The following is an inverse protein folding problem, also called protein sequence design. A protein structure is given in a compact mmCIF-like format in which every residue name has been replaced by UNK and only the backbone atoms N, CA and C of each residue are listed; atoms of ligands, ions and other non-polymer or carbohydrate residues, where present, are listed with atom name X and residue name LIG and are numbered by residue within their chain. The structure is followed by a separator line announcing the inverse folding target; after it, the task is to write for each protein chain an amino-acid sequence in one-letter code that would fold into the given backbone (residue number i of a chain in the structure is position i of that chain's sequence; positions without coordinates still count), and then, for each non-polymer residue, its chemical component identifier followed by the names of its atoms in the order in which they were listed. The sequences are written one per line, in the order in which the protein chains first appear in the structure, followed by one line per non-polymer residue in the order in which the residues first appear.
data_IF_628286815748
#
_entry.id   IF_628286815748
#
_cell.length_a   1.000
_cell.length_b   1.000
_cell.length_c   1.000
_cell.angle_alpha   90.00
_cell.angle_beta   90.00
_cell.angle_gamma   90.00
#
_symmetry.space_group_name_H-M   'P 1'
#
loop_
_entity.id
_entity.type
_entity.pdbx_description
1 polymer ?
#
# COMPACT_ATOMS: atom_id res chain seq x y z
N UNK A 1 15.18 -1.74 11.50
CA UNK A 1 16.54 -1.90 12.37
C UNK A 1 17.42 -2.68 11.83
N UNK A 2 17.09 -3.92 11.59
CA UNK A 2 18.38 -5.08 11.58
C UNK A 2 18.71 -4.89 10.73
N UNK A 3 18.29 -4.66 9.32
CA UNK A 3 19.33 -4.58 8.08
C UNK A 3 20.38 -3.46 8.35
N UNK A 4 20.11 -2.36 8.90
CA UNK A 4 20.56 -1.68 8.87
C UNK A 4 22.28 -1.26 9.57
N UNK A 5 22.51 -1.93 10.49
CA UNK A 5 23.48 -2.39 11.54
C UNK A 5 24.79 -3.36 10.74
N UNK A 6 24.22 -4.34 10.33
CA UNK A 6 24.98 -4.90 9.50
C UNK A 6 26.03 -4.77 8.19
N UNK A 7 25.42 -3.84 7.15
CA UNK A 7 26.21 -3.99 6.02
C UNK A 7 27.28 -2.93 6.06
N UNK A 8 27.34 -1.98 7.36
CA UNK A 8 28.76 -0.96 6.98
C UNK A 8 30.09 -1.32 6.64
N UNK A 9 30.29 -2.85 6.96
CA UNK A 9 31.88 -3.18 6.92
C UNK A 9 31.79 -4.14 5.64
N UNK A 10 30.83 -4.13 4.61
CA UNK A 10 31.26 -4.90 3.56
C UNK A 10 31.24 -4.38 2.42
N UNK A 11 30.21 -3.03 2.19
CA UNK A 11 30.28 -2.34 1.28
C UNK A 11 29.92 -0.57 1.72
N UNK A 12 31.27 -0.14 1.20
CA UNK A 12 31.84 1.26 1.37
C UNK A 12 30.65 2.50 1.31
N UNK A 13 29.35 2.04 0.90
CA UNK A 13 28.77 2.70 1.00
C UNK A 13 27.30 2.14 1.67
N UNK A 14 26.92 2.67 2.89
CA UNK A 14 25.18 2.08 3.52
C UNK A 14 24.03 1.86 2.46
N UNK A 15 23.97 2.62 1.68
CA UNK A 15 22.52 3.07 0.91
C UNK A 15 22.81 2.00 0.14
N UNK A 16 23.79 1.76 -0.92
CA UNK A 16 23.94 0.43 -1.70
C UNK A 16 23.04 -0.70 -1.08
N UNK A 17 24.15 -1.07 0.37
CA UNK A 17 23.82 -2.19 0.70
C UNK A 17 21.98 -2.34 0.91
N UNK A 18 21.65 -1.35 1.33
CA UNK A 18 20.19 -1.17 2.07
C UNK A 18 19.01 -1.32 0.59
N UNK A 19 19.99 -0.87 -0.80
CA UNK A 19 19.13 -1.18 -2.35
C UNK A 19 19.35 -2.57 -2.63
N UNK A 20 20.51 -2.98 -2.91
CA UNK A 20 20.55 -4.43 -2.87
C UNK A 20 20.20 -5.74 -1.95
N UNK A 21 19.66 -5.35 -1.00
CA UNK A 21 18.94 -6.13 0.18
C UNK A 21 17.60 -6.19 -0.04
N UNK A 22 17.42 -4.99 -0.12
CA UNK A 22 15.54 -4.39 -0.69
C UNK A 22 15.22 -5.00 -2.15
N UNK A 23 16.07 -4.48 -3.02
CA UNK A 23 15.60 -5.39 -4.37
C UNK A 23 15.51 -6.77 -3.93
N UNK A 24 16.45 -7.75 -3.45
CA UNK A 24 16.51 -8.94 -3.51
C UNK A 24 15.60 -9.69 -2.61
N UNK A 25 15.16 -8.87 -1.27
CA UNK A 25 13.66 -9.43 -0.91
C UNK A 25 12.57 -9.18 -1.32
N UNK A 26 12.58 -8.22 -2.33
CA UNK A 26 11.27 -7.59 -3.78
C UNK A 26 11.35 -9.39 -4.09
N UNK A 27 12.07 -9.50 -5.03
CA UNK A 27 12.54 -10.64 -6.01
C UNK A 27 12.29 -12.09 -4.95
N UNK A 28 12.19 -12.20 -4.18
CA UNK A 28 12.45 -13.14 -3.56
C UNK A 28 10.66 -13.52 -2.95
N UNK A 29 10.45 -12.29 -2.46
CA UNK A 29 8.64 -12.32 -2.29
C UNK A 29 7.78 -12.29 -3.91
N UNK A 30 7.99 -11.92 -4.64
CA UNK A 30 7.41 -11.89 -6.56
C UNK A 30 7.60 -13.61 -6.81
N UNK A 31 9.07 -14.23 -6.31
CA UNK A 31 8.90 -15.45 -6.67
C UNK A 31 8.17 -16.35 -5.81
N UNK A 32 8.03 -15.98 -4.43
CA UNK A 32 7.13 -16.98 -3.85
C UNK A 32 5.69 -17.02 -3.62
N UNK A 33 5.25 -15.79 -4.59
CA UNK A 33 4.21 -15.15 -4.42
C UNK A 33 3.38 -15.54 -5.59
N UNK A 34 4.28 -15.60 -6.72
CA UNK A 34 3.94 -16.24 -8.02
C UNK A 34 3.75 -17.86 -7.73
N UNK A 35 4.95 -18.37 -7.54
CA UNK A 35 4.79 -19.89 -7.24
C UNK A 35 3.08 -20.34 -6.09
N UNK A 36 2.83 -19.61 -5.18
CA UNK A 36 2.00 -20.06 -4.36
C UNK A 36 0.49 -19.86 -5.68
N UNK A 37 0.40 -18.72 -6.34
CA UNK A 37 -0.60 -18.68 -7.32
C UNK A 37 -0.57 -19.44 -8.03
N UNK A 38 0.37 -19.92 -8.75
CA UNK A 38 0.04 -20.92 -9.60
C UNK A 38 -0.44 -22.43 -9.03
N UNK A 39 -0.22 -22.44 -7.69
CA UNK A 39 -0.27 -23.21 -6.92
C UNK A 39 -1.62 -23.54 -6.41
N UNK A 40 -2.63 -22.47 -6.03
CA UNK A 40 -3.93 -21.94 -6.29
C UNK A 40 -4.40 -22.23 -7.22
N UNK A 41 -4.42 -21.18 -7.69
CA UNK A 41 -5.19 -21.34 -9.08
C UNK A 41 -4.83 -21.99 -10.79
N UNK A 42 -3.99 -23.40 -10.45
CA UNK A 42 -3.39 -23.68 -11.40
C UNK A 42 -3.84 -23.26 -12.92
N UNK A 43 -2.88 -22.72 -13.68
CA UNK A 43 -3.26 -21.70 -14.96
C UNK A 43 -3.66 -23.12 -15.59
N UNK A 44 -5.19 -22.83 -16.22
CA UNK A 44 -5.56 -23.46 -17.04
C UNK A 44 -5.78 -23.23 -18.11
N UNK A 45 -4.42 -22.90 -19.23
CA UNK A 45 -3.92 -22.47 -20.94
C UNK A 45 -5.38 -21.92 -21.21
N UNK A 46 -6.59 -22.51 -20.77
CA UNK A 46 -7.35 -22.09 -22.05
C UNK A 46 -7.76 -20.38 -21.54
N UNK A 47 -7.60 -19.83 -20.29
CA UNK A 47 -7.82 -18.73 -20.16
C UNK A 47 -7.23 -17.34 -21.04
N UNK A 48 -5.93 -17.86 -21.35
CA UNK A 48 -5.26 -16.83 -21.97
C UNK A 48 -6.09 -16.07 -23.71
N UNK A 49 -7.21 -16.36 -23.69
CA UNK A 49 -7.85 -15.62 -24.33
C UNK A 49 -8.05 -14.00 -23.87
N UNK A 50 -7.24 -13.18 -23.94
CA UNK A 50 -7.21 -12.09 -23.51
C UNK A 50 -8.06 -11.38 -24.65
N UNK A 51 -9.54 -10.59 -24.41
CA UNK A 51 -10.14 -10.48 -25.51
C UNK A 51 -9.81 -8.38 -25.06
N UNK A 52 -9.29 -8.12 -26.36
CA UNK A 52 -9.19 -6.73 -26.38
C UNK A 52 -9.86 -5.73 -25.54
N UNK A 53 -11.53 -5.92 -25.72
CA UNK A 53 -12.35 -5.32 -24.56
C UNK A 53 -12.18 -5.39 -23.29
N UNK A 54 -11.49 -7.06 -22.88
CA UNK A 54 -11.46 -7.01 -21.47
C UNK A 54 -9.67 -5.87 -20.63
N UNK A 55 -9.34 -6.11 -22.04
CA UNK A 55 -7.61 -4.97 -21.40
C UNK A 55 -8.30 -3.60 -21.52
N UNK A 56 -8.78 -3.64 -22.35
CA UNK A 56 -9.20 -2.04 -22.18
C UNK A 56 -10.25 -1.54 -21.23
N UNK A 57 -11.12 -2.23 -20.64
CA UNK A 57 -12.01 -2.40 -19.86
C UNK A 57 -10.76 -2.20 -18.16
N UNK A 58 -9.73 -3.15 -18.30
CA UNK A 58 -9.20 -2.91 -16.79
C UNK A 58 -7.86 -1.81 -16.62
N UNK A 59 -7.70 -1.65 -17.91
CA UNK A 59 -6.80 -0.54 -18.15
C UNK A 59 -7.53 0.82 -17.82
N UNK A 60 -8.83 1.43 -18.49
CA UNK A 60 -9.66 2.47 -18.03
C UNK A 60 -10.43 2.98 -16.63
N UNK A 61 -10.04 1.60 -16.15
CA UNK A 61 -10.08 2.01 -14.59
C UNK A 61 -8.56 1.91 -13.90
N UNK A 62 -7.42 1.39 -14.81
CA UNK A 62 -5.97 1.90 -14.18
C UNK A 62 -5.61 2.83 -13.99
N UNK A 63 -5.97 3.88 -15.24
CA UNK A 63 -5.87 4.74 -16.01
C UNK A 63 -5.98 5.90 -14.69
N UNK A 64 -7.12 6.29 -13.99
CA UNK A 64 -7.21 7.07 -13.48
C UNK A 64 -6.76 6.75 -11.87
N UNK A 65 -7.15 5.61 -11.40
CA UNK A 65 -6.25 4.96 -10.51
C UNK A 65 -4.72 5.41 -9.87
N UNK A 66 -3.99 5.16 -11.25
CA UNK A 66 -2.55 5.57 -11.85
C UNK A 66 -2.20 7.21 -11.16
N UNK A 67 -3.36 7.65 -12.19
CA UNK A 67 -3.18 9.26 -12.07
C UNK A 67 -3.49 9.93 -10.99
N UNK A 68 -3.96 8.90 -10.39
CA UNK A 68 -4.43 9.90 -8.83
C UNK A 68 -3.04 9.17 -7.98
N UNK A 69 -2.27 8.53 -8.03
CA UNK A 69 -1.31 7.88 -7.34
C UNK A 69 -0.38 8.55 -7.76
N UNK A 70 0.19 8.90 -9.13
CA UNK A 70 1.27 9.59 -9.36
C UNK A 70 0.32 10.98 -8.69
N UNK A 71 -0.34 11.87 -8.72
CA UNK A 71 -0.52 13.15 -8.28
C UNK A 71 -0.43 12.96 -6.65
N UNK A 72 -0.91 11.93 -6.04
CA UNK A 72 -0.47 12.38 -4.76
C UNK A 72 1.35 11.97 -4.43
N UNK A 73 1.51 10.95 -4.69
CA UNK A 73 3.08 11.36 -4.78
C UNK A 73 3.78 12.53 -4.99
N UNK A 74 3.34 13.23 -6.63
CA UNK A 74 3.84 14.84 -6.52
C UNK A 74 4.03 15.73 -5.75
N UNK A 75 2.26 15.45 -5.19
CA UNK A 75 1.78 16.29 -4.28
C UNK A 75 2.84 16.09 -2.97
N UNK A 76 3.03 15.16 -2.69
CA UNK A 76 3.45 14.73 -1.39
C UNK A 76 5.58 15.29 -1.64
N UNK A 77 6.20 14.94 -2.91
CA UNK A 77 7.62 15.47 -3.08
C UNK A 77 7.46 16.65 -3.02
N UNK A 78 6.06 17.84 -3.48
CA UNK A 78 6.55 19.45 -3.39
C UNK A 78 6.13 19.66 -2.13
N UNK A 79 5.14 19.07 -1.11
CA UNK A 79 5.05 19.73 0.02
C UNK A 79 6.36 19.07 1.08
N UNK A 80 7.02 18.13 0.97
CA UNK A 80 8.45 17.66 1.46
C UNK A 80 9.60 18.28 0.83
N UNK A 81 9.28 19.52 -0.32
CA UNK A 81 10.63 20.27 -0.98
C UNK A 81 10.38 21.59 0.04
N UNK A 82 9.24 21.87 0.24
CA UNK A 82 8.83 23.06 0.92
C UNK A 82 9.13 23.32 2.59
N UNK A 83 8.80 22.20 3.02
CA UNK A 83 9.11 21.65 4.69
C UNK A 83 10.94 21.84 4.12
N UNK A 84 11.34 21.22 3.78
CA UNK A 84 12.86 21.35 2.97
C UNK A 84 13.66 22.85 3.34
N UNK A 85 12.73 23.73 2.70
CA UNK A 85 13.09 25.23 2.92
C UNK A 85 12.78 25.71 3.70
N UNK A 86 12.00 25.52 5.05
CA UNK A 86 11.95 26.09 6.11
C UNK A 86 12.71 25.71 7.51
N UNK A 87 13.69 24.87 7.26
CA UNK A 87 14.98 24.72 7.98
C UNK A 87 15.11 23.17 8.27
N UNK A 88 16.40 23.25 8.57
CA UNK A 88 16.71 21.58 8.97
C UNK A 88 16.04 20.53 9.52
N UNK A 89 15.66 21.33 10.90
CA UNK A 89 14.99 21.20 12.26
C UNK A 89 13.23 20.72 11.73
N UNK A 90 12.87 21.22 10.97
CA UNK A 90 11.47 20.75 10.78
C UNK A 90 11.70 19.65 10.24
N UNK A 91 12.55 19.47 9.31
CA UNK A 91 12.71 17.96 8.12
C UNK A 91 12.81 16.75 9.50
N UNK A 92 13.46 16.97 10.44
CA UNK A 92 14.34 16.53 11.63
C UNK A 92 12.61 15.22 12.11
N UNK A 93 11.66 16.49 12.75
CA UNK A 93 10.88 16.76 13.49
C UNK A 93 9.77 15.99 12.29
N UNK A 94 9.73 16.09 10.92
CA UNK A 94 8.93 15.51 9.59
C UNK A 94 9.00 14.09 9.94
N UNK A 95 10.59 13.87 10.14
CA UNK A 95 10.91 12.43 9.91
C UNK A 95 9.96 11.45 10.96
N UNK A 96 10.34 11.80 12.08
CA UNK A 96 9.87 11.13 13.13
C UNK A 96 8.75 11.32 13.59
N UNK A 97 7.82 11.97 13.05
CA UNK A 97 6.09 11.93 12.52
C UNK A 97 5.74 10.93 11.30
N UNK A 98 6.63 11.30 10.68
CA UNK A 98 6.00 10.65 9.39
C UNK A 98 6.20 8.73 9.47
N UNK A 99 7.69 8.84 10.31
CA UNK A 99 7.85 7.02 10.98
C UNK A 99 6.40 6.35 12.30
N UNK A 100 5.99 7.46 13.14
CA UNK A 100 5.10 7.20 13.79
C UNK A 100 3.61 7.27 13.19
N UNK A 101 3.27 8.16 11.88
CA UNK A 101 2.00 8.40 11.17
C UNK A 101 1.76 7.20 10.48
N UNK A 102 2.96 6.42 10.18
CA UNK A 102 3.26 5.05 8.88
C UNK A 102 2.81 4.06 9.93
N UNK A 103 2.99 3.74 11.22
CA UNK A 103 2.70 2.41 12.04
C UNK A 103 1.61 2.54 11.84
N UNK A 104 0.70 3.69 12.63
CA UNK A 104 -0.82 3.99 12.70
C UNK A 104 -1.49 3.70 11.19
N UNK A 105 -1.51 3.97 10.03
CA UNK A 105 -1.58 4.35 8.69
C UNK A 105 -1.76 2.99 8.92
N UNK A 106 -0.51 1.80 8.83
CA UNK A 106 -0.30 0.63 8.31
C UNK A 106 -1.37 -0.71 8.85
N UNK A 107 -2.11 -0.20 10.29
CA UNK A 107 -2.89 -1.17 10.99
C UNK A 107 -4.72 -0.27 9.88
N UNK A 108 -4.76 0.68 9.65
CA UNK A 108 -5.64 1.13 9.24
C UNK A 108 -5.82 1.06 7.77
N UNK A 109 -4.76 0.35 6.79
CA UNK A 109 -4.68 -0.17 5.84
C UNK A 109 -4.72 -1.33 5.17
N UNK A 110 -4.53 -2.19 6.33
CA UNK A 110 -5.01 -3.05 6.62
C UNK A 110 -5.96 -3.64 7.27
N UNK A 111 -7.38 -2.81 7.96
CA UNK A 111 -8.34 -3.33 8.03
C UNK A 111 -9.35 -2.72 6.93
N UNK A 112 -8.86 -1.81 5.93
CA UNK A 112 -9.20 -1.24 4.83
C UNK A 112 -9.09 -2.15 3.99
N UNK A 113 -7.62 -2.74 3.81
CA UNK A 113 -7.84 -4.20 2.61
C UNK A 113 -9.06 -5.36 3.25
N UNK A 114 -8.93 -5.73 4.35
CA UNK A 114 -9.65 -6.86 4.73
C UNK A 114 -11.36 -6.54 4.52
N UNK A 115 -11.70 -5.17 4.72
CA UNK A 115 -12.90 -4.83 3.97
C UNK A 115 -13.01 -5.04 2.91
N UNK A 116 -12.22 -4.48 1.93
CA UNK A 116 -12.38 -4.84 0.62
C UNK A 116 -12.55 -5.95 0.19
N UNK A 117 -11.87 -6.93 0.36
CA UNK A 117 -11.86 -8.33 0.31
C UNK A 117 -13.42 -8.58 0.85
N UNK A 118 -13.89 -8.67 1.50
CA UNK A 118 -15.43 -9.00 2.20
C UNK A 118 -16.24 -7.89 1.42
N UNK A 119 -16.37 -6.77 0.91
CA UNK A 119 -17.30 -6.48 0.25
C UNK A 119 -17.29 -7.07 -1.11
N UNK A 120 -16.02 -6.98 -1.72
CA UNK A 120 -15.84 -7.94 -3.09
C UNK A 120 -16.87 -9.31 -3.30
N UNK A 121 -16.42 -10.28 -2.00
CA UNK A 121 -16.80 -11.28 -1.74
C UNK A 121 -18.68 -10.88 -2.09
N UNK A 122 -19.50 -10.13 -1.42
CA UNK A 122 -20.73 -9.82 -1.24
C UNK A 122 -21.45 -8.92 -2.82
N UNK A 123 -20.27 -8.34 -3.35
CA UNK A 123 -20.51 -7.96 -4.45
C UNK A 123 -20.73 -8.88 -5.79
N UNK A 124 -19.91 -9.79 -6.06
CA UNK A 124 -19.77 -11.41 -6.44
C UNK A 124 -20.82 -11.88 -6.26
N UNK A 125 -21.74 -12.25 -4.78
CA UNK A 125 -23.22 -12.78 -4.58
C UNK A 125 -24.15 -11.76 -5.25
N UNK A 126 -24.29 -10.42 -5.78
CA UNK A 126 -25.64 -10.02 -6.36
C UNK A 126 -26.33 -9.18 -5.02
N UNK A 127 -25.79 -9.59 -3.88
CA UNK A 127 -26.45 -9.23 -2.40
C UNK A 127 -26.57 -7.76 -1.75
N UNK A 128 -27.15 -6.99 -3.18
CA UNK A 128 -26.95 -5.25 -3.00
C UNK A 128 -27.68 -5.05 -1.39
N UNK A 129 -29.34 -5.72 -1.07
CA UNK A 129 -29.62 -4.90 -0.05
C UNK A 129 -28.56 -5.33 1.45
N UNK A 130 -28.00 -6.72 1.30
CA UNK A 130 -26.75 -6.70 2.67
C UNK A 130 -25.91 -6.10 2.41
N UNK A 131 -25.44 -5.52 1.09
CA UNK A 131 -23.73 -4.73 1.20
C UNK A 131 -23.91 -3.50 1.67
N UNK A 132 -25.07 -3.05 1.37
CA UNK A 132 -25.33 -1.58 1.73
C UNK A 132 -25.43 -1.27 3.01
N UNK A 133 -25.50 -2.12 4.30
CA UNK A 133 -25.82 -2.41 5.57
C UNK A 133 -24.15 -2.74 6.02
N UNK A 134 -23.62 -3.22 5.00
CA UNK A 134 -22.11 -3.63 5.70
C UNK A 134 -21.53 -2.60 5.24
N UNK A 135 -21.85 -2.20 4.37
CA UNK A 135 -20.22 -1.12 3.71
C UNK A 135 -21.01 0.52 4.81
N UNK A 136 -21.88 0.58 5.21
CA UNK A 136 -22.60 1.63 5.82
C UNK A 136 -21.38 1.55 7.50
N UNK A 137 -21.81 -0.16 8.20
CA UNK A 137 -21.26 -0.14 9.29
C UNK A 137 -19.88 -0.06 9.39
N UNK A 138 -19.15 -0.67 8.21
CA UNK A 138 -17.52 -0.58 7.82
C UNK A 138 -17.30 0.41 7.87
N UNK A 139 -17.93 1.61 7.28
CA UNK A 139 -17.10 2.87 7.08
C UNK A 139 -17.03 3.63 8.71
N UNK A 140 -18.23 3.51 9.31
CA UNK A 140 -18.52 3.94 10.56
C UNK A 140 -17.17 3.33 11.81
N UNK A 141 -17.18 1.84 11.48
CA UNK A 141 -16.24 1.41 12.28
C UNK A 141 -14.30 1.73 11.68
N UNK A 142 -14.22 2.00 10.35
CA UNK A 142 -12.90 2.95 9.79
C UNK A 142 -13.12 4.29 10.28
N UNK A 143 -14.05 4.99 10.02
CA UNK A 143 -13.58 6.69 10.84
C UNK A 143 -13.54 6.10 12.18
N UNK A 144 -13.53 5.34 13.15
CA UNK A 144 -14.10 5.14 14.72
C UNK A 144 -12.66 4.54 15.08
N UNK A 145 -11.42 4.09 13.75
CA UNK A 145 -10.35 3.50 13.98
C UNK A 145 -9.53 4.79 13.64
N UNK A 146 -9.60 5.44 12.71
CA UNK A 146 -9.25 6.46 12.34
C UNK A 146 -8.92 7.74 13.50
N UNK A 147 -10.29 8.05 14.22
CA UNK A 147 -9.95 9.01 15.15
C UNK A 147 -9.61 8.46 16.21
N UNK A 148 -9.47 6.82 16.70
CA UNK A 148 -8.70 6.74 17.34
C UNK A 148 -7.10 6.57 17.19
N UNK A 149 -6.92 6.33 16.18
CA UNK A 149 -4.95 6.25 15.23
C UNK A 149 -4.59 8.23 15.72
N UNK A 150 -5.51 9.16 15.56
CA UNK A 150 -5.33 10.19 15.15
C UNK A 150 -4.99 11.14 17.13
N UNK A 151 -5.91 9.99 18.01
CA UNK A 151 -5.63 10.86 19.11
C UNK A 151 -4.90 10.55 19.76
N UNK A 152 -4.42 8.77 19.41
CA UNK A 152 -2.96 8.29 20.20
C UNK A 152 -1.60 8.72 19.69
N UNK A 153 -1.52 9.58 18.31
CA UNK A 153 -0.46 10.44 17.81
C UNK A 153 -0.41 11.56 18.46
N UNK A 154 -1.59 12.42 18.65
CA UNK A 154 -0.93 13.63 19.56
C UNK A 154 -1.01 13.27 21.14
N UNK A 155 -0.98 12.42 21.44
CA UNK A 155 -0.69 12.03 23.19
C UNK A 155 0.40 11.35 23.03
#
# INVERSE_FOLDING_TARGET
GIVLFIIPEYVGNPVLGVAVVTAFSRLLGCTLALIALIQIFRPFKHYFKLSWKKIYQVSTLGIPTAGEQISYNFAQTFTTAFIAMLGTQVIAAKSVSTVLSGLSFSCAMAFSAASQIYLGKFISRRRYRTLKKVVIKSIWFNITQSFMIMTCVFI
#
